data_IF_668626690255
#
_entry.id   IF_668626690255
#
_cell.length_a   1.000
_cell.length_b   1.000
_cell.length_c   1.000
_cell.angle_alpha   90.00
_cell.angle_beta   90.00
_cell.angle_gamma   90.00
#
_symmetry.space_group_name_H-M   'P 1'
#
loop_
_entity.id
_entity.type
_entity.pdbx_description
1 polymer ?
#
# COMPACT_ATOMS: atom_id res chain seq x y z
N UNK A 1 -0.23 30.03 57.76
CA UNK A 1 -0.24 30.49 56.71
C UNK A 1 -0.05 28.80 55.13
N UNK A 2 -0.95 28.17 54.61
CA UNK A 2 -1.07 27.24 54.36
C UNK A 2 -0.25 26.98 53.01
N UNK A 3 0.57 25.97 53.16
CA UNK A 3 0.92 25.17 51.72
C UNK A 3 -0.23 24.85 51.02
N UNK A 4 -0.08 25.45 49.43
CA UNK A 4 -1.31 24.55 48.63
C UNK A 4 -0.97 23.56 47.53
N UNK A 5 -0.84 22.10 48.14
CA UNK A 5 -0.53 20.75 47.14
C UNK A 5 -1.02 21.66 45.87
N UNK A 6 0.39 21.33 45.08
CA UNK A 6 -0.16 21.28 43.23
C UNK A 6 -0.23 19.70 42.99
N UNK A 7 -1.42 19.73 41.89
CA UNK A 7 -1.82 18.36 42.11
C UNK A 7 -0.95 17.91 40.76
N UNK A 8 -0.82 16.40 41.42
CA UNK A 8 -0.04 15.17 40.85
C UNK A 8 -1.02 14.55 39.80
N UNK A 9 -1.95 15.22 39.21
CA UNK A 9 -2.57 14.70 38.07
C UNK A 9 -1.99 15.49 36.42
N UNK A 10 -1.52 17.13 36.62
CA UNK A 10 -0.89 17.23 35.22
C UNK A 10 0.63 16.36 35.09
N UNK A 11 1.32 16.01 35.83
CA UNK A 11 2.53 15.71 35.18
C UNK A 11 2.48 14.24 34.64
N UNK A 12 1.77 13.09 35.21
CA UNK A 12 1.21 11.80 34.61
C UNK A 12 0.80 12.09 33.13
N UNK A 13 0.17 12.85 32.58
CA UNK A 13 -0.67 13.56 30.92
C UNK A 13 0.65 12.82 30.41
N UNK A 14 1.58 14.44 30.63
CA UNK A 14 2.51 14.52 30.05
C UNK A 14 3.98 13.73 29.81
N UNK A 15 3.93 12.45 30.75
CA UNK A 15 5.22 11.54 30.68
C UNK A 15 4.63 10.33 29.61
N UNK A 16 3.25 10.41 29.63
CA UNK A 16 2.52 9.36 28.55
C UNK A 16 2.42 9.37 27.05
N UNK A 17 2.57 10.72 26.63
CA UNK A 17 2.83 11.40 25.44
C UNK A 17 4.26 11.20 24.28
N UNK A 18 4.75 11.31 25.74
CA UNK A 18 6.37 11.64 25.10
C UNK A 18 6.86 9.94 24.83
N UNK A 19 6.49 8.88 25.43
CA UNK A 19 6.82 7.57 25.36
C UNK A 19 6.39 6.82 24.00
N UNK A 20 4.87 7.41 23.23
CA UNK A 20 4.73 6.47 22.10
C UNK A 20 5.14 7.17 20.92
N UNK A 21 6.15 8.13 21.10
CA UNK A 21 6.71 8.49 19.80
C UNK A 21 8.74 7.61 19.51
N UNK A 22 8.41 6.57 20.48
CA UNK A 22 9.88 6.21 20.37
C UNK A 22 9.92 4.70 20.18
N UNK A 23 8.98 4.03 19.92
CA UNK A 23 8.76 2.76 19.25
C UNK A 23 7.98 2.32 17.89
N UNK A 24 8.57 3.27 16.94
CA UNK A 24 8.84 2.68 15.56
C UNK A 24 9.74 1.75 15.47
N UNK A 25 9.18 0.52 15.54
CA UNK A 25 10.92 -0.55 15.02
C UNK A 25 11.46 0.22 13.99
N UNK A 26 12.25 0.13 14.66
CA UNK A 26 14.01 0.57 14.10
C UNK A 26 14.36 -0.87 12.53
N UNK A 27 13.36 -1.29 12.23
CA UNK A 27 13.73 -2.56 11.23
C UNK A 27 14.04 -2.18 10.12
N UNK A 28 15.07 -1.63 9.93
CA UNK A 28 15.36 -1.31 8.18
C UNK A 28 15.33 -0.33 7.52
N UNK A 29 15.41 1.15 8.08
CA UNK A 29 15.61 2.36 7.78
C UNK A 29 17.42 1.66 6.87
N UNK A 30 17.41 1.49 6.29
CA UNK A 30 19.08 1.88 5.56
C UNK A 30 19.68 3.22 5.64
N UNK A 31 19.89 3.92 6.37
CA UNK A 31 20.66 5.02 6.70
C UNK A 31 20.92 5.37 5.23
N UNK A 32 20.04 5.44 3.74
CA UNK A 32 20.80 5.90 2.68
C UNK A 32 21.21 7.69 3.28
N UNK A 33 22.90 7.42 2.81
CA UNK A 33 23.19 8.78 2.78
C UNK A 33 22.30 9.73 2.15
N UNK A 34 21.52 10.76 2.59
CA UNK A 34 21.10 11.51 1.97
C UNK A 34 22.10 12.40 1.02
N UNK A 35 21.27 11.73 -0.72
CA UNK A 35 21.95 12.41 -1.29
C UNK A 35 21.31 13.58 -1.65
N UNK A 36 22.28 14.38 -1.74
CA UNK A 36 21.95 15.80 -2.53
C UNK A 36 21.02 16.05 -3.15
N UNK A 37 20.04 17.43 -3.32
CA UNK A 37 18.89 17.39 -4.13
C UNK A 37 19.00 18.01 -5.09
N UNK A 38 18.58 18.02 -6.31
CA UNK A 38 19.01 18.50 -7.85
C UNK A 38 18.60 19.67 -7.87
N UNK A 39 19.31 20.88 -7.69
CA UNK A 39 18.76 22.41 -8.10
C UNK A 39 18.12 22.73 -9.31
N UNK A 40 18.36 21.28 -10.60
CA UNK A 40 17.77 21.69 -12.04
C UNK A 40 17.30 20.15 -12.46
N UNK A 41 17.09 20.80 -13.55
CA UNK A 41 16.68 19.32 -14.46
C UNK A 41 17.02 19.36 -15.98
N UNK A 42 17.24 17.82 -16.50
CA UNK A 42 17.20 17.66 -17.61
C UNK A 42 15.91 17.51 -18.01
N UNK A 43 15.03 18.16 -18.95
CA UNK A 43 14.16 17.58 -19.63
C UNK A 43 14.34 17.32 -21.08
N UNK A 44 13.81 15.97 -21.74
CA UNK A 44 13.87 15.99 -23.23
C UNK A 44 12.50 16.30 -24.06
N UNK A 45 12.91 17.32 -25.04
CA UNK A 45 11.60 17.77 -25.42
C UNK A 45 11.34 16.72 -26.66
N UNK A 46 11.76 15.71 -27.09
CA UNK A 46 11.60 14.93 -28.10
C UNK A 46 12.41 14.81 -29.41
N UNK A 47 13.30 16.14 -29.07
CA UNK A 47 14.34 15.94 -30.15
C UNK A 47 15.64 16.85 -29.48
N UNK A 48 16.13 17.40 -28.41
CA UNK A 48 17.08 18.17 -27.52
C UNK A 48 16.68 17.55 -26.11
N UNK A 49 17.74 17.46 -25.38
CA UNK A 49 17.78 17.91 -23.83
C UNK A 49 17.69 19.17 -23.33
N UNK A 50 16.88 19.79 -22.76
CA UNK A 50 17.18 21.46 -22.11
C UNK A 50 16.92 21.43 -20.74
N UNK A 51 18.34 21.72 -20.04
CA UNK A 51 18.40 22.23 -18.62
C UNK A 51 17.24 22.94 -18.02
N UNK A 52 16.63 23.26 -16.69
CA UNK A 52 15.67 23.49 -16.30
C UNK A 52 16.26 23.76 -14.96
N UNK A 53 16.21 24.98 -14.20
CA UNK A 53 16.60 25.50 -12.93
C UNK A 53 15.02 25.67 -12.10
N UNK A 54 15.12 24.50 -11.30
CA UNK A 54 14.30 24.56 -10.45
C UNK A 54 13.32 25.92 -9.83
N UNK A 55 12.64 25.85 -9.85
CA UNK A 55 12.46 28.26 -8.81
C UNK A 55 12.34 28.98 -9.88
N UNK A 56 13.29 28.56 -11.17
CA UNK A 56 13.38 29.75 -11.91
C UNK A 56 12.97 29.82 -13.52
N UNK A 57 13.39 28.82 -13.67
CA UNK A 57 12.77 28.09 -15.39
C UNK A 57 11.29 28.08 -15.25
N UNK A 58 10.49 28.35 -16.64
CA UNK A 58 9.19 27.58 -16.45
C UNK A 58 9.59 26.02 -17.19
N UNK A 59 8.49 25.46 -16.70
CA UNK A 59 8.89 24.16 -16.51
C UNK A 59 7.98 23.52 -17.75
N UNK A 60 7.58 22.26 -18.40
CA UNK A 60 6.95 21.69 -18.97
C UNK A 60 5.37 22.01 -18.55
N UNK A 61 4.14 21.92 -19.56
CA UNK A 61 3.04 21.39 -18.87
C UNK A 61 2.73 20.45 -18.54
N UNK A 62 1.55 20.36 -17.19
CA UNK A 62 1.71 19.48 -16.44
C UNK A 62 2.80 19.37 -15.07
N UNK A 63 3.94 19.93 -15.32
CA UNK A 63 5.00 20.17 -14.66
C UNK A 63 5.15 21.31 -13.59
N UNK A 64 5.15 21.27 -12.45
CA UNK A 64 5.13 22.64 -11.75
C UNK A 64 6.44 22.36 -10.43
N UNK A 65 7.22 23.37 -10.03
CA UNK A 65 8.00 23.25 -8.82
C UNK A 65 7.53 24.06 -7.17
N UNK A 66 7.21 23.09 -6.11
CA UNK A 66 6.47 23.43 -5.04
C UNK A 66 8.02 23.60 -4.55
N UNK A 67 8.61 25.13 -4.05
CA UNK A 67 9.76 25.35 -3.57
C UNK A 67 9.16 25.26 -2.11
N UNK A 68 8.60 25.05 -1.83
CA UNK A 68 8.13 25.27 -0.09
C UNK A 68 8.42 23.57 0.47
N UNK A 69 8.29 22.79 -0.47
CA UNK A 69 8.54 21.19 -0.23
C UNK A 69 9.30 20.93 -0.68
N UNK A 70 10.05 21.58 -1.74
CA UNK A 70 11.60 21.38 -2.13
C UNK A 70 11.27 20.07 -2.95
N UNK A 71 10.43 20.10 -4.42
CA UNK A 71 9.44 18.82 -5.00
C UNK A 71 8.87 19.43 -6.58
N UNK A 72 9.19 18.16 -7.48
CA UNK A 72 8.57 18.66 -8.78
C UNK A 72 7.09 17.97 -8.14
N UNK A 73 6.14 18.85 -9.20
CA UNK A 73 4.89 18.32 -9.01
C UNK A 73 4.21 17.93 -10.27
N UNK A 74 3.59 16.73 -10.40
CA UNK A 74 3.21 16.11 -12.06
C UNK A 74 1.25 15.81 -11.50
N UNK A 75 1.00 17.19 -12.54
CA UNK A 75 -0.76 17.23 -12.73
C UNK A 75 -0.86 17.14 -14.18
N UNK A 76 -1.27 16.08 -14.21
CA UNK A 76 -1.51 15.79 -15.82
C UNK A 76 -0.30 15.98 -16.81
N UNK A 77 1.31 15.93 -16.18
CA UNK A 77 2.25 15.60 -17.10
C UNK A 77 2.09 14.68 -18.29
N UNK A 78 1.94 15.20 -19.98
CA UNK A 78 2.45 13.63 -20.69
C UNK A 78 3.24 14.54 -21.58
N UNK A 79 4.56 14.45 -21.23
CA UNK A 79 5.95 14.94 -21.76
C UNK A 79 6.69 13.40 -22.08
N UNK A 80 8.20 13.81 -22.25
CA UNK A 80 9.26 13.07 -22.48
C UNK A 80 10.19 12.96 -21.36
N UNK A 81 11.13 12.37 -21.19
CA UNK A 81 11.96 11.98 -20.01
C UNK A 81 12.29 13.23 -19.36
N UNK A 82 12.72 12.97 -18.05
CA UNK A 82 13.16 14.21 -17.63
C UNK A 82 14.37 13.35 -16.35
N UNK A 83 15.02 14.04 -15.57
CA UNK A 83 15.81 13.66 -14.30
C UNK A 83 16.42 14.74 -13.72
N UNK A 84 17.49 14.44 -12.65
CA UNK A 84 18.22 15.26 -12.04
C UNK A 84 19.48 15.98 -13.04
N UNK A 85 19.47 17.12 -13.19
CA UNK A 85 20.87 17.48 -14.51
C UNK A 85 22.15 17.05 -13.82
N UNK A 86 22.33 16.54 -12.52
CA UNK A 86 24.05 16.15 -12.37
C UNK A 86 23.68 14.48 -11.91
N UNK A 87 24.87 14.26 -12.02
CA UNK A 87 24.84 12.51 -11.34
C UNK A 87 24.78 12.70 -9.75
N UNK A 88 24.36 11.64 -9.05
CA UNK A 88 24.18 11.29 -8.23
C UNK A 88 23.72 12.46 -7.11
N UNK A 89 22.81 12.70 -7.97
CA UNK A 89 21.41 13.53 -7.01
C UNK A 89 19.99 12.86 -6.83
N UNK A 90 19.60 13.72 -6.43
CA UNK A 90 18.03 13.20 -5.76
C UNK A 90 17.15 14.12 -6.40
N UNK A 91 15.72 13.87 -6.64
CA UNK A 91 14.54 14.19 -6.95
C UNK A 91 13.28 13.69 -6.13
N UNK A 92 12.68 15.04 -5.78
CA UNK A 92 11.36 14.28 -5.18
C UNK A 92 10.00 14.65 -6.07
N UNK A 93 9.41 14.17 -6.36
CA UNK A 93 8.37 13.67 -7.60
C UNK A 93 6.65 13.79 -6.64
N UNK A 94 6.06 14.78 -6.45
CA UNK A 94 4.68 14.83 -6.54
C UNK A 94 3.78 14.01 -7.32
N UNK A 95 3.00 12.73 -7.35
CA UNK A 95 1.90 12.79 -8.38
C UNK A 95 0.67 13.10 -8.21
N UNK A 96 0.03 13.76 -8.79
CA UNK A 96 -1.23 14.17 -8.74
C UNK A 96 -2.22 13.57 -9.88
N UNK A 97 -2.93 13.08 -10.26
CA UNK A 97 -4.23 12.46 -11.26
C UNK A 97 -3.26 11.23 -11.94
N UNK A 98 -3.36 11.23 -13.47
CA UNK A 98 -2.67 10.41 -14.33
C UNK A 98 -2.02 11.69 -15.02
N UNK A 99 -0.58 10.67 -14.64
CA UNK A 99 0.59 11.27 -15.55
C UNK A 99 1.24 10.34 -16.24
N UNK A 100 1.62 10.81 -17.44
CA UNK A 100 2.58 9.91 -18.15
C UNK A 100 4.46 10.80 -19.23
N UNK A 101 5.64 9.38 -18.65
CA UNK A 101 6.76 10.15 -19.26
C UNK A 101 6.42 9.20 -20.17
N UNK A 102 6.71 9.50 -22.09
CA UNK A 102 7.01 8.98 -22.56
C UNK A 102 8.73 8.73 -23.10
N UNK A 103 9.01 8.26 -22.04
CA UNK A 103 10.45 8.22 -22.72
C UNK A 103 11.25 8.01 -20.85
N UNK A 104 12.41 8.54 -20.64
CA UNK A 104 12.96 7.29 -19.30
C UNK A 104 13.01 8.44 -18.26
N UNK A 105 12.61 8.06 -16.45
CA UNK A 105 12.64 9.17 -15.34
C UNK A 105 14.38 8.48 -15.01
N UNK A 106 14.61 9.82 -14.70
CA UNK A 106 16.11 9.76 -13.98
C UNK A 106 17.17 10.56 -14.98
N UNK A 107 18.30 9.98 -14.36
CA UNK A 107 19.62 10.85 -15.40
C UNK A 107 20.82 9.52 -15.27
N UNK A 108 21.17 9.11 -14.02
CA UNK A 108 22.68 8.76 -13.91
C UNK A 108 22.53 6.94 -12.79
N UNK A 109 23.56 6.10 -12.92
CA UNK A 109 23.36 5.53 -11.52
C UNK A 109 24.02 6.18 -10.40
N UNK A 110 22.99 5.72 -9.79
CA UNK A 110 23.36 6.84 -7.69
C UNK A 110 22.36 7.14 -8.11
N UNK A 111 21.21 7.56 -9.05
CA UNK A 111 20.07 8.66 -8.68
C UNK A 111 19.15 8.27 -7.82
N UNK A 112 18.36 9.24 -6.60
CA UNK A 112 17.31 8.65 -5.98
C UNK A 112 16.30 9.66 -6.27
N UNK A 113 15.17 8.60 -6.61
CA UNK A 113 13.80 9.16 -7.43
C UNK A 113 12.63 9.22 -5.86
N UNK A 114 12.22 10.10 -5.09
CA UNK A 114 11.12 9.92 -4.57
C UNK A 114 9.73 10.21 -5.03
N UNK A 115 9.03 9.13 -5.16
CA UNK A 115 7.61 9.27 -5.75
C UNK A 115 6.71 9.46 -3.97
N UNK A 116 5.68 10.16 -4.42
CA UNK A 116 4.46 10.29 -3.94
C UNK A 116 3.44 10.96 -4.48
N UNK A 117 2.28 10.29 -3.88
CA UNK A 117 1.20 10.41 -4.67
C UNK A 117 0.12 11.29 -3.85
N UNK A 118 -1.11 11.15 -4.87
CA UNK A 118 -2.44 11.29 -4.09
C UNK A 118 -3.29 10.27 -3.89
N UNK A 119 -4.40 10.03 -3.65
CA UNK A 119 -5.09 8.93 -3.87
C UNK A 119 -5.68 8.75 -5.32
N UNK A 120 -5.48 7.33 -5.65
CA UNK A 120 -5.30 6.92 -7.18
C UNK A 120 -5.04 7.58 -7.57
N UNK A 121 -3.37 8.08 -7.42
CA UNK A 121 -2.35 9.13 -8.68
C UNK A 121 -1.54 7.64 -9.18
N UNK A 122 -1.95 7.89 -10.76
CA UNK A 122 -0.81 7.13 -11.55
C UNK A 122 -0.08 7.84 -12.19
N UNK A 123 1.38 7.08 -12.57
CA UNK A 123 2.36 7.41 -13.21
C UNK A 123 2.90 6.31 -14.17
N UNK A 124 2.92 6.60 -15.62
CA UNK A 124 2.82 5.97 -16.51
C UNK A 124 4.06 6.18 -17.08
N UNK A 125 4.70 5.05 -17.27
CA UNK A 125 6.76 4.98 -18.05
C UNK A 125 6.51 4.46 -18.91
N UNK A 126 6.26 5.07 -20.43
CA UNK A 126 6.35 4.11 -21.55
C UNK A 126 7.94 4.33 -22.41
N UNK A 127 9.00 3.50 -22.33
CA UNK A 127 9.94 3.38 -23.03
C UNK A 127 10.07 2.57 -23.87
N UNK A 128 10.44 3.12 -25.10
CA UNK A 128 10.51 2.52 -26.50
C UNK A 128 11.66 3.01 -26.88
N UNK A 129 13.40 2.55 -26.97
CA UNK A 129 14.70 3.25 -27.13
C UNK A 129 15.59 2.13 -26.95
N UNK A 130 16.83 2.42 -27.36
CA UNK A 130 18.03 1.45 -27.48
C UNK A 130 18.88 1.56 -26.32
N UNK A 131 19.05 0.33 -25.68
CA UNK A 131 19.91 0.47 -24.97
C UNK A 131 19.63 1.02 -23.52
N UNK A 132 18.81 1.12 -22.72
CA UNK A 132 18.98 1.45 -21.66
C UNK A 132 17.28 0.87 -20.61
N UNK A 133 17.13 2.16 -19.69
CA UNK A 133 15.33 1.55 -18.88
C UNK A 133 15.13 2.55 -18.53
N UNK A 134 13.49 2.13 -18.28
CA UNK A 134 12.64 3.42 -17.77
C UNK A 134 12.93 4.13 -16.69
N UNK A 135 13.16 3.93 -15.85
CA UNK A 135 13.89 4.23 -15.13
C UNK A 135 15.57 4.15 -14.31
N UNK A 136 15.99 5.26 -14.61
CA UNK A 136 17.49 5.37 -14.12
C UNK A 136 17.81 6.03 -12.70
N UNK A 137 18.53 4.95 -11.73
CA UNK A 137 18.14 5.38 -10.27
C UNK A 137 17.36 4.94 -9.60
N UNK A 138 17.63 4.63 -8.01
CA UNK A 138 16.82 3.79 -6.72
C UNK A 138 15.32 4.32 -6.66
N UNK A 139 14.41 4.08 -6.71
CA UNK A 139 12.39 4.67 -6.51
C UNK A 139 12.36 4.48 -4.91
N UNK A 140 11.85 5.21 -4.32
CA UNK A 140 11.28 5.07 -3.16
C UNK A 140 9.88 5.91 -3.10
N UNK A 141 8.83 5.12 -3.22
CA UNK A 141 7.44 5.35 -3.80
C UNK A 141 6.41 5.21 -2.60
N UNK A 142 5.44 6.69 -2.13
CA UNK A 142 4.37 6.43 -1.33
C UNK A 142 3.10 6.50 -1.99
N UNK A 143 2.33 5.66 -1.55
CA UNK A 143 0.80 5.99 -2.13
C UNK A 143 0.68 6.51 -3.57
N UNK A 144 1.49 5.46 -4.63
CA UNK A 144 1.63 5.86 -6.26
C UNK A 144 1.27 4.68 -6.62
N UNK A 145 0.35 4.99 -7.69
CA UNK A 145 0.33 3.46 -8.93
C UNK A 145 1.40 3.79 -10.18
N UNK A 146 2.17 3.03 -10.25
CA UNK A 146 3.47 3.36 -10.99
C UNK A 146 3.27 2.39 -12.43
N UNK A 147 2.58 2.86 -13.44
CA UNK A 147 3.09 1.57 -14.50
C UNK A 147 4.21 1.71 -15.57
N UNK A 148 5.03 0.37 -15.72
CA UNK A 148 6.35 0.80 -16.85
C UNK A 148 5.90 -0.17 -17.52
N UNK A 149 5.89 0.36 -18.74
CA UNK A 149 6.23 -0.30 -19.93
C UNK A 149 7.65 -0.41 -20.56
N UNK A 150 8.68 -1.12 -20.94
CA UNK A 150 9.64 -1.17 -21.48
C UNK A 150 9.69 -1.79 -22.28
N UNK A 151 10.06 -1.13 -23.54
CA UNK A 151 10.78 -2.04 -24.94
C UNK A 151 11.91 -1.54 -25.41
N UNK A 152 13.26 -2.41 -25.36
CA UNK A 152 14.28 -2.39 -25.89
C UNK A 152 14.56 -2.69 -27.01
N UNK A 153 14.92 -2.24 -27.80
CA UNK A 153 15.43 -2.57 -29.37
C UNK A 153 17.05 -2.03 -29.18
N UNK A 154 18.02 -2.41 -29.61
CA UNK A 154 18.96 -2.56 -29.70
C UNK A 154 19.97 -3.39 -29.46
N UNK A 155 21.58 -3.31 -30.10
CA UNK A 155 22.57 -3.69 -30.64
C UNK A 155 24.27 -3.82 -30.05
N UNK A 156 24.16 -2.54 -28.95
CA UNK A 156 25.34 -2.53 -28.21
C UNK A 156 25.21 -2.82 -26.48
N UNK A 157 24.45 -2.85 -25.85
CA UNK A 157 24.44 -2.43 -24.54
C UNK A 157 24.34 -4.38 -23.67
N UNK A 158 25.16 -4.63 -22.81
CA UNK A 158 25.02 -6.11 -22.53
C UNK A 158 23.74 -5.95 -21.15
N UNK A 159 23.17 -5.38 -21.03
CA UNK A 159 22.40 -5.10 -19.54
C UNK A 159 21.01 -4.51 -20.36
N UNK A 160 19.91 -4.90 -19.84
CA UNK A 160 18.60 -4.20 -19.99
C UNK A 160 17.67 -4.08 -19.02
N UNK A 161 17.12 -3.14 -18.46
CA UNK A 161 16.57 -3.33 -17.10
C UNK A 161 15.53 -2.59 -17.14
N UNK A 162 14.33 -2.72 -17.06
CA UNK A 162 13.05 -1.83 -16.66
C UNK A 162 13.43 -1.33 -15.13
N UNK A 163 14.00 -1.00 -14.35
CA UNK A 163 14.33 -0.24 -13.70
C UNK A 163 15.99 -0.54 -13.31
N UNK A 164 16.98 0.54 -13.53
CA UNK A 164 18.49 0.21 -13.28
C UNK A 164 18.24 0.71 -11.51
N UNK A 165 18.45 -0.11 -10.48
CA UNK A 165 18.57 0.37 -9.02
C UNK A 165 17.08 -0.39 -8.16
N UNK A 166 17.21 -0.06 -7.17
CA UNK A 166 16.40 -0.75 -6.17
C UNK A 166 15.40 0.07 -6.10
N UNK A 167 13.90 -0.67 -5.48
CA UNK A 167 13.08 -0.23 -5.34
C UNK A 167 12.19 -0.41 -3.73
N UNK A 168 11.83 0.87 -3.50
CA UNK A 168 11.04 0.37 -1.94
C UNK A 168 9.36 0.92 -2.15
N UNK A 169 8.67 0.48 -2.25
CA UNK A 169 7.52 0.74 -2.10
C UNK A 169 7.05 0.47 -0.90
N UNK A 170 5.81 1.88 -0.20
CA UNK A 170 5.27 2.21 0.97
C UNK A 170 3.72 2.73 0.81
N UNK A 171 3.34 2.45 1.79
CA UNK A 171 1.63 2.76 2.09
C UNK A 171 1.05 2.01 0.99
N UNK A 172 0.33 2.38 0.12
CA UNK A 172 -0.49 1.40 -1.06
C UNK A 172 0.12 1.57 -2.76
N UNK A 173 1.17 1.96 -2.44
CA UNK A 173 1.85 1.78 -3.82
C UNK A 173 1.79 0.41 -4.63
N UNK A 174 1.81 0.72 -6.01
CA UNK A 174 1.77 -0.44 -6.80
C UNK A 174 2.93 0.00 -7.79
N UNK A 175 3.81 -1.24 -7.63
CA UNK A 175 4.24 -1.27 -9.60
C UNK A 175 4.09 -2.19 -10.32
N UNK A 176 3.30 -1.93 -11.37
CA UNK A 176 3.13 -2.94 -12.67
C UNK A 176 3.93 -2.74 -13.27
N UNK A 177 4.78 -3.84 -13.96
CA UNK A 177 6.11 -3.54 -14.93
C UNK A 177 5.79 -4.71 -15.77
N UNK A 178 6.20 -4.39 -16.96
CA UNK A 178 6.28 -4.99 -18.09
C UNK A 178 7.65 -4.78 -18.97
N UNK A 179 8.36 -5.18 -19.00
CA UNK A 179 9.57 -5.45 -19.68
C UNK A 179 9.74 -6.49 -20.58
N UNK A 180 9.88 -5.77 -22.34
CA UNK A 180 10.46 -6.71 -23.28
C UNK A 180 11.90 -5.99 -23.69
N UNK A 181 12.55 -7.22 -24.27
CA UNK A 181 13.96 -7.21 -24.96
C UNK A 181 13.56 -7.63 -26.53
N UNK A 182 14.36 -7.06 -27.53
CA UNK A 182 14.55 -7.22 -28.43
C UNK A 182 16.02 -6.65 -29.42
N UNK A 183 16.52 -7.56 -28.93
CA UNK A 183 18.77 -7.70 -29.42
C UNK A 183 18.96 -8.82 -30.49
N UNK A 184 20.10 -8.17 -31.40
CA UNK A 184 20.56 -9.19 -31.92
C UNK A 184 21.33 -9.89 -31.35
N UNK A 185 21.67 -10.12 -30.17
CA UNK A 185 22.97 -10.74 -29.60
C UNK A 185 22.77 -11.45 -28.16
N UNK A 186 23.18 -12.17 -27.54
CA UNK A 186 23.10 -12.53 -25.81
C UNK A 186 23.49 -10.86 -25.14
N UNK A 187 22.06 -11.02 -24.29
CA UNK A 187 22.27 -9.95 -23.22
C UNK A 187 21.34 -10.32 -21.96
N UNK A 188 21.73 -10.18 -20.91
CA UNK A 188 20.83 -10.40 -19.56
C UNK A 188 19.31 -9.41 -20.07
N UNK A 189 18.02 -10.12 -19.33
CA UNK A 189 16.87 -9.13 -19.08
C UNK A 189 16.78 -9.24 -18.05
N UNK A 190 16.41 -7.83 -17.24
CA UNK A 190 16.71 -7.53 -15.80
C UNK A 190 15.32 -6.59 -15.93
N UNK A 191 14.32 -7.11 -14.54
CA UNK A 191 13.15 -5.81 -14.28
C UNK A 191 13.90 -5.18 -13.80
N UNK A 192 14.26 -5.55 -11.97
CA UNK A 192 15.00 -4.52 -11.39
C UNK A 192 16.17 -4.96 -11.09
N UNK A 193 17.55 -3.78 -11.53
CA UNK A 193 18.82 -4.37 -11.20
C UNK A 193 19.23 -4.29 -9.66
N UNK A 194 18.43 -3.70 -8.68
CA UNK A 194 18.42 -3.81 -7.49
C UNK A 194 17.68 -4.61 -6.45
N UNK A 195 17.34 -4.29 -5.08
CA UNK A 195 16.25 -5.22 -4.41
C UNK A 195 15.05 -4.88 -4.95
N UNK A 196 13.86 -5.02 -4.31
CA UNK A 196 12.92 -4.66 -4.23
C UNK A 196 12.12 -5.15 -3.00
N UNK A 197 11.59 -3.90 -2.32
CA UNK A 197 10.94 -3.89 -0.82
C UNK A 197 9.44 -3.67 -1.09
N UNK A 198 9.17 -4.20 -0.16
CA UNK A 198 7.57 -3.54 -0.19
C UNK A 198 7.30 -3.96 1.36
N UNK A 199 6.24 -2.69 1.61
CA UNK A 199 6.07 -2.51 2.94
C UNK A 199 4.48 -1.85 2.53
N UNK A 200 3.69 -2.15 4.00
CA UNK A 200 2.64 -1.67 4.40
C UNK A 200 1.50 -2.51 3.49
N UNK A 201 0.67 -1.84 2.66
CA UNK A 201 -0.35 -2.78 2.08
C UNK A 201 0.23 -2.46 0.16
N UNK A 202 1.65 -2.12 0.27
CA UNK A 202 2.24 -2.14 -1.43
C UNK A 202 2.73 -3.15 -2.28
N UNK A 203 2.33 -3.28 -3.39
CA UNK A 203 2.45 -4.74 -4.09
C UNK A 203 3.27 -4.24 -5.34
N UNK A 204 3.24 -5.85 -6.04
CA UNK A 204 3.89 -5.22 -7.36
C UNK A 204 4.10 -6.64 -8.07
N UNK A 205 3.82 -6.30 -9.60
CA UNK A 205 3.24 -7.24 -10.52
C UNK A 205 5.03 -7.04 -11.60
N UNK A 206 5.91 -7.78 -11.85
CA UNK A 206 6.56 -7.90 -12.40
C UNK A 206 6.91 -8.85 -14.25
N UNK A 207 6.42 -8.27 -14.91
CA UNK A 207 6.67 -9.39 -16.22
C UNK A 207 8.13 -9.02 -16.48
N UNK A 208 8.91 -9.89 -17.29
CA UNK A 208 9.86 -9.54 -17.79
C UNK A 208 10.23 -10.92 -18.68
N UNK A 209 10.04 -10.46 -20.42
CA UNK A 209 9.69 -10.91 -21.65
C UNK A 209 11.52 -11.21 -22.21
N UNK A 210 12.86 -12.02 -22.37
CA UNK A 210 13.35 -11.87 -23.03
C UNK A 210 13.03 -12.67 -24.16
N UNK A 211 13.90 -12.16 -25.60
CA UNK A 211 13.55 -12.81 -26.88
C UNK A 211 14.51 -14.29 -26.95
N UNK A 212 14.46 -14.41 -28.69
CA UNK A 212 15.27 -15.54 -28.62
C UNK A 212 17.01 -15.53 -28.82
N UNK A 213 17.37 -14.35 -28.78
CA UNK A 213 18.75 -13.36 -28.54
C UNK A 213 19.25 -13.31 -27.11
N UNK A 214 18.62 -13.69 -25.69
CA UNK A 214 18.68 -13.25 -24.52
C UNK A 214 19.63 -14.53 -23.62
N UNK A 215 20.18 -13.88 -23.11
CA UNK A 215 20.81 -15.11 -21.90
C UNK A 215 20.42 -15.08 -20.71
N UNK A 216 20.50 -14.67 -20.02
CA UNK A 216 19.62 -15.02 -18.83
C UNK A 216 18.29 -13.86 -18.44
N UNK A 217 17.35 -14.17 -17.64
CA UNK A 217 16.15 -13.40 -17.21
C UNK A 217 15.69 -13.22 -16.39
N UNK A 218 16.05 -12.18 -15.33
CA UNK A 218 15.61 -12.02 -13.84
C UNK A 218 14.82 -10.86 -13.70
N UNK A 219 13.76 -11.53 -12.84
CA UNK A 219 12.84 -10.84 -12.30
C UNK A 219 13.41 -9.38 -11.32
N UNK A 220 13.83 -9.91 -10.29
CA UNK A 220 14.56 -9.02 -9.18
C UNK A 220 15.83 -9.55 -9.43
N UNK A 221 17.16 -8.70 -9.45
CA UNK A 221 18.18 -9.38 -9.65
C UNK A 221 18.83 -9.59 -7.97
N UNK A 222 18.43 -8.60 -7.45
CA UNK A 222 18.72 -8.39 -5.93
C UNK A 222 18.13 -9.04 -5.19
N UNK A 223 17.46 -8.85 -3.70
CA UNK A 223 17.06 -9.07 -2.49
C UNK A 223 14.85 -8.58 -2.75
N UNK A 224 14.39 -10.06 -2.40
CA UNK A 224 12.68 -9.66 -2.65
C UNK A 224 12.83 -9.35 -1.09
N UNK A 225 12.30 -8.22 -0.24
CA UNK A 225 11.99 -8.06 0.95
C UNK A 225 10.50 -7.82 1.07
N UNK A 226 9.71 -8.59 1.88
CA UNK A 226 8.46 -8.57 1.94
C UNK A 226 8.51 -7.94 3.62
N UNK A 227 7.41 -6.89 3.81
CA UNK A 227 7.66 -6.55 5.04
C UNK A 227 5.73 -6.17 5.49
N UNK A 228 5.30 -6.25 4.51
CA UNK A 228 4.06 -5.71 4.22
C UNK A 228 2.82 -6.86 4.09
N UNK A 229 1.73 -6.47 3.80
CA UNK A 229 0.85 -7.24 3.57
C UNK A 229 -0.27 -7.43 1.92
N UNK A 230 0.59 -6.41 1.13
CA UNK A 230 0.37 -6.68 -0.29
C UNK A 230 1.03 -7.76 -1.23
N UNK A 231 0.40 -8.03 -2.23
CA UNK A 231 0.66 -9.14 -3.00
C UNK A 231 1.90 -9.08 -3.69
N UNK A 232 2.49 -9.98 -4.16
CA UNK A 232 3.62 -9.68 -5.12
C UNK A 232 3.91 -10.99 -6.01
N UNK A 233 4.15 -10.76 -7.10
CA UNK A 233 3.81 -11.48 -8.51
C UNK A 233 5.34 -10.70 -9.43
N UNK A 234 5.81 -12.11 -9.21
CA UNK A 234 7.21 -12.15 -10.43
C UNK A 234 7.22 -13.28 -11.62
N UNK A 235 7.34 -13.43 -13.10
CA UNK A 235 7.11 -13.72 -13.42
C UNK A 235 8.18 -13.24 -14.66
N UNK A 236 9.25 -14.37 -15.22
CA UNK A 236 9.93 -14.17 -16.50
C UNK A 236 9.82 -15.70 -17.50
N UNK A 237 10.04 -14.90 -18.60
CA UNK A 237 9.83 -15.64 -19.82
C UNK A 237 11.13 -15.79 -20.52
N UNK A 238 11.43 -16.48 -21.48
CA UNK A 238 12.61 -16.38 -22.46
C UNK A 238 12.01 -16.92 -23.84
N UNK A 239 11.61 -16.12 -24.98
CA UNK A 239 11.82 -17.21 -26.36
C UNK A 239 12.86 -18.05 -26.66
N UNK A 240 13.91 -17.54 -26.10
CA UNK A 240 15.42 -18.05 -25.97
C UNK A 240 15.23 -20.08 -25.47
N UNK A 241 15.14 -20.96 -26.54
CA UNK A 241 15.03 -22.17 -26.57
C UNK A 241 16.52 -22.74 -25.37
N UNK A 242 17.24 -22.22 -25.32
CA UNK A 242 18.62 -22.90 -25.02
C UNK A 242 18.59 -22.98 -23.56
N UNK A 243 18.65 -24.45 -23.10
CA UNK A 243 18.15 -25.17 -21.81
C UNK A 243 19.30 -24.33 -20.17
N UNK A 244 20.79 -23.83 -21.04
CA UNK A 244 21.63 -23.25 -20.35
C UNK A 244 21.18 -21.88 -19.74
N UNK A 245 20.20 -20.88 -20.05
CA UNK A 245 19.63 -19.93 -19.64
C UNK A 245 19.36 -20.00 -18.55
N UNK A 246 19.00 -19.08 -17.88
CA UNK A 246 18.46 -18.70 -16.17
C UNK A 246 17.24 -18.59 -16.29
N UNK A 247 15.94 -18.76 -15.68
CA UNK A 247 15.13 -17.91 -15.77
C UNK A 247 14.90 -18.19 -14.09
N UNK A 248 15.17 -16.39 -13.26
CA UNK A 248 14.43 -16.49 -12.15
C UNK A 248 13.96 -15.85 -11.90
N UNK A 249 13.33 -15.81 -10.70
CA UNK A 249 11.81 -14.56 -10.60
C UNK A 249 12.77 -13.54 -9.38
N UNK A 250 13.85 -14.13 -8.60
CA UNK A 250 14.45 -13.26 -7.59
C UNK A 250 16.02 -13.76 -7.62
N UNK A 251 17.06 -12.70 -7.84
CA UNK A 251 18.11 -13.42 -7.66
C UNK A 251 18.93 -13.47 -6.57
N UNK A 252 18.38 -13.21 -5.10
CA UNK A 252 18.49 -14.09 -3.73
C UNK A 252 17.46 -14.29 -3.31
N UNK A 253 17.79 -14.85 -2.08
CA UNK A 253 16.69 -15.72 -1.12
C UNK A 253 15.79 -14.36 -0.28
N UNK A 254 14.44 -14.54 -0.76
CA UNK A 254 13.62 -13.74 -0.29
C UNK A 254 13.80 -13.35 1.38
N UNK A 255 13.63 -12.15 2.04
CA UNK A 255 13.24 -11.74 3.70
C UNK A 255 11.81 -11.64 3.86
N UNK A 256 11.28 -12.48 4.18
CA UNK A 256 9.36 -12.93 4.48
C UNK A 256 9.73 -11.92 5.86
N UNK A 257 8.61 -10.73 6.71
CA UNK A 257 9.00 -10.28 7.72
C UNK A 257 7.80 -11.62 8.43
N UNK A 258 6.65 -11.46 7.55
CA UNK A 258 5.43 -12.20 8.01
C UNK A 258 4.99 -13.72 6.91
N UNK A 259 5.69 -14.53 6.82
CA UNK A 259 5.70 -15.76 6.07
C UNK A 259 4.10 -16.22 6.16
N UNK A 260 3.26 -16.37 7.28
CA UNK A 260 2.09 -16.82 7.42
C UNK A 260 1.18 -16.09 7.05
N UNK A 261 1.53 -14.78 6.57
CA UNK A 261 0.57 -13.76 5.70
C UNK A 261 0.40 -13.62 4.67
N UNK A 262 1.11 -15.43 4.03
CA UNK A 262 1.12 -15.31 2.03
C UNK A 262 1.21 -16.50 1.95
N UNK A 263 0.16 -16.87 1.19
CA UNK A 263 0.05 -18.19 0.12
C UNK A 263 1.30 -18.27 -0.56
N UNK A 264 2.18 -19.19 -0.59
CA UNK A 264 3.34 -19.00 -1.96
C UNK A 264 2.75 -19.88 -2.97
N UNK A 265 3.17 -19.26 -4.43
CA UNK A 265 2.98 -20.25 -5.45
C UNK A 265 3.98 -20.09 -6.13
N UNK A 266 4.63 -21.14 -6.88
CA UNK A 266 6.10 -21.03 -7.59
C UNK A 266 7.02 -21.05 -6.37
N UNK A 267 8.15 -20.28 -7.17
CA UNK A 267 9.53 -20.35 -5.90
C UNK A 267 10.21 -19.12 -6.58
N UNK A 268 11.19 -18.95 -5.30
CA UNK A 268 11.80 -17.58 -5.69
C UNK A 268 12.86 -17.48 -6.68
N UNK A 269 13.25 -18.92 -6.76
CA UNK A 269 14.77 -18.95 -7.75
C UNK A 269 14.04 -19.96 -8.91
N UNK A 270 13.06 -19.99 -9.46
CA UNK A 270 12.58 -20.59 -10.06
C UNK A 270 12.07 -19.45 -11.63
N UNK A 271 11.34 -19.31 -12.86
CA UNK A 271 10.57 -18.51 -13.69
C UNK A 271 9.94 -17.59 -13.07
N UNK A 272 8.72 -18.44 -12.07
CA UNK A 272 7.85 -17.31 -11.34
C UNK A 272 7.45 -17.54 -10.00
N UNK A 273 7.54 -16.39 -8.95
CA UNK A 273 6.92 -16.45 -7.70
C UNK A 273 6.27 -15.74 -7.54
N UNK A 274 4.67 -16.04 -6.78
CA UNK A 274 3.28 -15.49 -6.33
C UNK A 274 3.13 -15.75 -5.09
N UNK A 275 3.60 -14.11 -4.47
CA UNK A 275 3.06 -14.32 -2.58
C UNK A 275 1.73 -13.62 -2.99
N UNK A 276 0.64 -14.32 -2.04
CA UNK A 276 -0.38 -14.03 -2.18
C UNK A 276 -1.31 -14.02 -1.38
N UNK A 277 -1.76 -12.37 -0.83
CA UNK A 277 -2.06 -12.10 1.12
C UNK A 277 -2.94 -12.92 1.50
N UNK A 278 -3.03 -13.80 1.96
CA UNK A 278 -4.27 -14.55 2.74
C UNK A 278 -5.38 -13.23 3.60
N UNK A 279 -6.65 -13.35 3.32
CA UNK A 279 -7.48 -12.19 3.60
C UNK A 279 -7.16 -12.66 5.65
N UNK A 280 -7.41 -11.59 6.14
CA UNK A 280 -7.53 -11.45 7.23
C UNK A 280 -8.97 -10.25 7.59
N UNK A 281 -9.63 -10.73 8.93
CA UNK A 281 -10.13 -9.66 9.62
C UNK A 281 -9.58 -8.76 9.90
N UNK A 282 -9.35 -7.42 9.39
CA UNK A 282 -8.89 -6.46 10.09
C UNK A 282 -9.27 -5.51 10.96
N UNK A 283 -10.89 -5.14 11.15
CA UNK A 283 -11.96 -4.52 11.94
C UNK A 283 -13.04 -5.32 12.28
N UNK A 284 -13.35 -5.96 13.28
CA UNK A 284 -14.62 -6.55 14.18
C UNK A 284 -14.40 -7.20 14.66
N UNK A 285 -12.66 -7.84 14.66
CA UNK A 285 -12.41 -9.13 15.17
C UNK A 285 -12.98 -8.66 17.10
N UNK A 286 -13.30 -9.93 17.37
CA UNK A 286 -13.62 -10.02 18.70
C UNK A 286 -14.10 -9.32 18.87
N UNK A 287 -15.13 -8.57 18.64
CA UNK A 287 -16.31 -7.41 19.34
C UNK A 287 -17.51 -8.39 19.36
N UNK A 288 -18.15 -7.24 20.37
CA UNK A 288 -19.40 -7.46 21.02
C UNK A 288 -20.54 -6.79 20.76
N UNK A 289 -21.72 -7.66 20.80
CA UNK A 289 -23.14 -7.42 20.32
C UNK A 289 -24.11 -7.61 21.45
N UNK A 290 -25.16 -6.85 21.92
CA UNK A 290 -25.94 -6.61 22.91
C UNK A 290 -27.13 -7.14 22.25
N UNK A 291 -28.20 -8.15 22.77
CA UNK A 291 -29.31 -8.13 22.39
C UNK A 291 -30.05 -7.35 22.72
N UNK A 292 -31.00 -7.22 21.76
CA UNK A 292 -31.84 -6.26 21.80
C UNK A 292 -31.28 -4.44 21.26
N UNK A 293 -30.05 -4.62 20.45
CA UNK A 293 -29.26 -3.88 20.37
C UNK A 293 -29.90 -3.10 18.65
N UNK A 294 -30.69 -1.33 17.94
CA UNK A 294 -30.60 -1.49 16.90
C UNK A 294 -29.84 -1.29 15.87
N UNK A 295 -28.83 -1.44 16.62
CA UNK A 295 -27.23 -1.22 15.46
C UNK A 295 -26.60 -2.64 14.91
N UNK A 296 -26.36 -3.31 14.06
CA UNK A 296 -25.38 -4.24 13.26
C UNK A 296 -24.08 -4.00 14.04
N UNK A 297 -23.93 -5.41 13.41
CA UNK A 297 -22.16 -5.81 13.92
C UNK A 297 -21.40 -5.71 12.65
N UNK A 298 -20.45 -4.68 12.09
CA UNK A 298 -19.18 -4.99 11.20
C UNK A 298 -18.41 -5.48 11.32
N UNK A 299 -17.62 -6.23 10.41
CA UNK A 299 -16.14 -6.75 9.82
C UNK A 299 -15.89 -6.34 8.88
N UNK A 300 -14.74 -5.99 8.52
CA UNK A 300 -13.65 -5.74 7.44
C UNK A 300 -12.60 -6.50 7.29
N UNK A 301 -12.97 -7.25 6.15
CA UNK A 301 -11.78 -8.14 5.62
C UNK A 301 -10.54 -7.71 4.85
N UNK A 302 -10.05 -7.48 4.77
CA UNK A 302 -8.25 -6.93 3.93
C UNK A 302 -8.70 -7.53 2.41
N UNK A 303 -9.65 -8.40 1.93
CA UNK A 303 -9.85 -8.58 0.73
C UNK A 303 -10.58 -7.99 -0.09
N UNK A 304 -10.02 -7.33 -1.44
CA UNK A 304 -10.87 -6.55 -2.43
C UNK A 304 -12.37 -6.67 -2.16
N UNK A 305 -13.49 -5.78 -2.49
CA UNK A 305 -14.79 -6.11 -2.36
C UNK A 305 -14.84 -7.04 -3.77
N UNK A 306 -14.41 -6.63 -4.72
CA UNK A 306 -14.55 -7.51 -6.41
C UNK A 306 -14.32 -9.17 -5.90
N UNK A 307 -13.90 -9.31 -4.77
CA UNK A 307 -13.26 -10.71 -4.50
C UNK A 307 -14.03 -11.65 -4.24
N UNK A 308 -15.11 -10.76 -3.13
CA UNK A 308 -15.91 -11.32 -2.49
C UNK A 308 -16.82 -12.52 -2.74
N UNK A 309 -17.11 -13.52 -2.06
CA UNK A 309 -17.75 -14.86 -2.42
C UNK A 309 -19.20 -14.49 -1.29
N UNK A 310 -18.68 -15.08 0.12
CA UNK A 310 -20.14 -15.42 0.64
C UNK A 310 -19.58 -15.49 2.31
N UNK A 311 -20.41 -15.10 3.10
CA UNK A 311 -20.43 -15.11 4.72
C UNK A 311 -20.77 -16.73 5.27
N UNK A 312 -20.56 -16.92 6.18
CA UNK A 312 -20.51 -18.34 7.39
C UNK A 312 -20.17 -17.17 8.64
N UNK A 313 -21.34 -18.13 9.33
CA UNK A 313 -21.88 -18.03 10.63
C UNK A 313 -21.65 -19.28 11.47
N UNK A 314 -20.61 -19.30 12.32
CA UNK A 314 -20.21 -21.24 12.92
C UNK A 314 -20.48 -22.32 11.97
N UNK A 315 -20.19 -22.09 10.67
CA UNK A 315 -19.69 -22.85 9.57
C UNK A 315 -20.96 -22.66 8.53
N UNK A 316 -21.78 -21.99 9.31
CA UNK A 316 -23.12 -22.00 8.15
C UNK A 316 -23.19 -21.21 7.29
N UNK A 317 -23.22 -21.46 5.84
CA UNK A 317 -23.77 -20.27 4.98
C UNK A 317 -24.99 -19.28 5.43
N UNK A 318 -24.27 -17.70 5.31
CA UNK A 318 -25.36 -16.74 5.80
C UNK A 318 -26.00 -16.19 4.56
N UNK A 319 -27.49 -16.16 4.12
CA UNK A 319 -28.03 -15.82 3.23
C UNK A 319 -27.85 -14.32 2.98
N UNK A 320 -27.91 -13.71 1.97
CA UNK A 320 -27.60 -12.47 1.46
C UNK A 320 -28.42 -11.13 2.23
N UNK A 321 -29.60 -11.57 2.55
CA UNK A 321 -30.26 -10.71 3.37
C UNK A 321 -30.09 -10.33 4.93
N UNK A 322 -29.22 -11.29 4.99
CA UNK A 322 -28.99 -10.92 6.43
C UNK A 322 -27.86 -9.92 6.84
N UNK A 323 -27.25 -9.68 5.89
CA UNK A 323 -25.76 -8.49 5.82
C UNK A 323 -26.01 -7.65 4.90
N UNK A 324 -25.39 -6.48 5.01
CA UNK A 324 -24.92 -5.62 4.25
C UNK A 324 -23.51 -5.59 3.87
N UNK A 325 -23.30 -5.28 2.47
CA UNK A 325 -21.83 -5.02 2.07
C UNK A 325 -21.46 -3.91 1.54
N UNK A 326 -19.93 -3.04 1.65
CA UNK A 326 -20.04 -1.79 1.04
C UNK A 326 -18.63 -1.77 0.62
N UNK A 327 -18.36 -1.13 -0.50
CA UNK A 327 -17.30 -1.06 -1.23
C UNK A 327 -15.84 -0.62 -0.60
N UNK A 328 -14.50 -1.36 -0.96
CA UNK A 328 -13.34 -1.05 -0.35
C UNK A 328 -12.76 -2.31 -0.48
N UNK A 329 -12.54 -2.40 0.94
CA UNK A 329 -11.91 -3.96 1.45
C UNK A 329 -13.08 -4.27 2.26
N UNK A 330 -13.86 -5.42 1.54
CA UNK A 330 -14.92 -6.31 1.91
C UNK A 330 -15.42 -5.90 3.18
N UNK A 331 -16.41 -4.77 3.36
CA UNK A 331 -16.93 -4.39 4.74
C UNK A 331 -18.26 -5.21 5.07
N UNK A 332 -18.31 -6.51 5.60
CA UNK A 332 -19.76 -7.26 5.87
C UNK A 332 -20.58 -6.32 7.12
N UNK A 333 -21.55 -6.05 6.84
CA UNK A 333 -22.44 -5.57 8.64
C UNK A 333 -23.45 -6.42 8.40
N UNK A 334 -23.09 -7.30 9.52
CA UNK A 334 -24.33 -8.00 10.16
C UNK A 334 -26.22 -7.32 10.74
N UNK A 335 -27.07 -8.08 10.23
CA UNK A 335 -28.36 -7.22 10.68
C UNK A 335 -28.77 -7.60 12.48
N UNK A 336 -29.12 -5.90 12.50
CA UNK A 336 -29.85 -7.10 13.98
C UNK A 336 -30.55 -7.58 14.44
N UNK A 337 -31.36 -8.14 13.55
CA UNK A 337 -32.80 -8.76 13.33
C UNK A 337 -31.86 -10.47 12.82
N UNK A 338 -30.66 -10.33 12.38
CA UNK A 338 -30.04 -12.29 11.89
C UNK A 338 -29.40 -11.69 13.62
N UNK A 339 -28.70 -11.21 14.13
CA UNK A 339 -27.78 -11.06 15.55
C UNK A 339 -28.82 -11.60 16.82
N UNK A 340 -29.87 -10.95 16.54
CA UNK A 340 -31.24 -11.76 17.48
C UNK A 340 -31.52 -13.02 17.64
N UNK A 341 -30.98 -13.40 16.10
CA UNK A 341 -31.20 -15.42 15.94
C UNK A 341 -30.38 -16.06 16.93
N UNK A 342 -29.37 -15.36 16.98
CA UNK A 342 -27.58 -16.32 17.42
C UNK A 342 -28.20 -16.29 19.16
N UNK A 343 -27.32 -17.49 19.59
CA UNK A 343 -27.27 -18.05 21.06
C UNK A 343 -26.63 -16.55 21.35
N UNK A 344 -26.96 -16.30 22.77
CA UNK A 344 -25.47 -15.77 23.51
C UNK A 344 -24.71 -16.75 24.00
N UNK A 345 -23.14 -16.32 23.70
CA UNK A 345 -22.10 -16.80 23.69
C UNK A 345 -20.79 -16.12 22.36
N UNK A 346 -20.12 -16.72 22.31
CA UNK A 346 -18.48 -16.73 21.29
C UNK A 346 -19.40 -17.48 19.73
N UNK A 347 -19.47 -16.87 18.78
CA UNK A 347 -19.67 -17.33 16.99
C UNK A 347 -18.27 -16.91 16.50
N UNK A 348 -18.22 -17.55 15.78
CA UNK A 348 -17.16 -17.50 14.57
C UNK A 348 -17.45 -16.83 13.48
N UNK A 349 -17.04 -15.69 12.63
CA UNK A 349 -17.70 -15.32 11.12
C UNK A 349 -16.38 -15.57 10.55
N UNK A 350 -16.67 -16.05 9.18
CA UNK A 350 -15.55 -16.75 8.09
C UNK A 350 -16.35 -16.10 7.05
N UNK A 351 -15.38 -14.64 6.55
CA UNK A 351 -15.64 -13.78 5.31
C UNK A 351 -14.73 -14.66 4.04
N UNK A 352 -15.66 -15.43 2.75
CA UNK A 352 -15.12 -15.91 2.10
C UNK A 352 -14.57 -15.08 0.86
N UNK A 353 -13.26 -15.04 -0.14
CA UNK A 353 -12.90 -14.40 -1.32
C UNK A 353 -11.98 -15.21 -2.36
N UNK A 354 -11.62 -15.11 -3.80
CA UNK A 354 -11.09 -15.61 -4.32
C UNK A 354 -9.52 -16.15 -3.60
N UNK A 355 -8.83 -14.99 -2.99
CA UNK A 355 -7.81 -15.20 -2.23
C UNK A 355 -7.85 -15.91 -1.26
N UNK A 356 -8.85 -16.69 -0.59
CA UNK A 356 -9.05 -17.43 1.06
C UNK A 356 -10.18 -16.80 1.18
N UNK A 357 -9.56 -17.28 2.84
CA UNK A 357 -11.00 -16.99 3.86
C UNK A 357 -10.26 -16.23 4.39
N UNK A 358 -11.00 -14.60 5.17
CA UNK A 358 -10.82 -14.06 6.68
C UNK A 358 -11.52 -14.39 7.72
N UNK A 359 -11.19 -14.95 8.63
CA UNK A 359 -11.95 -15.91 10.01
C UNK A 359 -11.95 -14.72 10.98
N UNK A 360 -13.00 -14.56 11.95
CA UNK A 360 -12.93 -13.79 12.87
C UNK A 360 -13.74 -14.48 14.30
N UNK A 361 -13.85 -13.78 15.36
CA UNK A 361 -14.93 -13.65 16.26
C UNK A 361 -15.80 -13.29 16.68
N UNK A 362 -16.54 -13.25 17.03
CA UNK A 362 -17.70 -12.09 18.31
C UNK A 362 -18.07 -13.05 19.20
N UNK A 363 -18.65 -11.73 19.88
CA UNK A 363 -19.92 -12.64 21.07
C UNK A 363 -21.01 -11.71 21.48
N UNK A 364 -22.21 -12.73 21.23
CA UNK A 364 -23.81 -12.42 21.55
C UNK A 364 -23.88 -12.68 23.21
N UNK A 365 -24.24 -11.05 23.20
CA UNK A 365 -24.49 -10.70 25.18
C UNK A 365 -26.37 -11.21 25.22
N UNK A 366 -26.35 -10.97 26.37
CA UNK A 366 -27.95 -11.20 27.06
C UNK A 366 -28.12 -9.70 27.29
N UNK A 367 -29.38 -8.76 26.65
CA UNK A 367 -29.90 -7.74 27.57
C UNK A 367 -29.61 -7.50 28.96
N UNK A 368 -29.58 -8.54 29.26
CA UNK A 368 -30.12 -8.43 30.94
C UNK A 368 -28.32 -9.20 31.25
N UNK A 369 -27.09 -8.74 31.23
CA UNK A 369 -25.63 -8.73 31.73
C UNK A 369 -25.15 -7.34 31.95
N UNK A 370 -25.85 -6.42 31.91
CA UNK A 370 -25.13 -5.87 32.84
C UNK A 370 -25.54 -5.33 34.22
N UNK A 371 -25.59 -6.82 34.94
CA UNK A 371 -25.50 -6.89 36.51
C UNK A 371 -24.21 -6.26 37.18
N UNK A 372 -23.63 -4.79 37.42
CA UNK A 372 -23.46 -3.85 38.76
C UNK A 372 -22.14 -5.04 39.36
N UNK A 373 -20.88 -4.72 38.79
CA UNK A 373 -19.64 -4.59 40.11
C UNK A 373 -19.95 -3.73 41.06
N UNK A 374 -20.98 -3.99 42.24
CA UNK A 374 -20.90 -3.79 44.14
C UNK A 374 -22.09 -4.57 44.25
N UNK A 375 -21.61 -5.58 44.40
CA UNK A 375 -21.69 -6.11 46.10
C UNK A 375 -21.71 -4.85 46.92
N UNK A 376 -22.34 -3.78 47.65
CA UNK A 376 -22.36 -3.23 48.48
C UNK A 376 -23.57 -3.20 49.14
N UNK A 377 -23.61 -4.03 50.67
CA UNK A 377 -24.47 -4.11 51.18
C UNK A 377 -25.74 -2.72 51.72
N UNK A 378 -26.50 -3.34 51.89
CA UNK A 378 -28.02 -2.58 52.30
C UNK A 378 -27.43 -1.76 53.70
N UNK A 379 -27.24 -0.65 53.62
CA UNK A 379 -28.71 0.00 54.27
C UNK A 379 -28.74 1.60 54.55
N UNK A 380 -30.02 2.82 54.76
CA UNK A 380 -29.90 4.14 54.66
C UNK A 380 -29.02 4.77 53.58
N UNK A 381 -30.39 5.86 52.87
CA UNK A 381 -31.13 6.66 53.24
C UNK A 381 -31.57 7.19 51.93
N UNK A 382 -32.76 8.12 52.17
CA UNK A 382 -34.08 8.84 51.14
C UNK A 382 -33.07 10.34 50.83
N UNK A 383 -33.18 10.15 48.69
CA UNK A 383 -33.09 11.60 48.75
C UNK A 383 -31.91 11.82 48.21
N UNK A 384 -31.64 11.76 46.61
CA UNK A 384 -31.64 12.19 45.43
C UNK A 384 -31.46 11.39 44.40
N UNK A 385 -32.94 11.26 43.58
CA UNK A 385 -33.26 11.35 42.16
C UNK A 385 -32.35 12.39 41.56
N UNK A 386 -31.51 12.13 40.28
CA UNK A 386 -32.00 12.56 39.16
C UNK A 386 -30.25 12.66 38.37
N UNK A 387 -30.18 11.61 37.57
CA UNK A 387 -29.27 11.61 36.12
C UNK A 387 -28.02 11.17 36.45
N UNK A 388 -27.48 9.99 35.85
CA UNK A 388 -26.33 9.97 35.48
C UNK A 388 -26.47 8.22 35.17
N UNK A 389 -26.73 8.58 33.16
CA UNK A 389 -26.83 7.46 32.50
C UNK A 389 -24.94 7.82 31.88
N UNK A 390 -24.09 7.27 31.88
CA UNK A 390 -22.79 7.99 31.05
C UNK A 390 -22.73 6.61 30.41
N UNK A 391 -23.09 6.70 28.58
CA UNK A 391 -22.74 6.38 27.55
C UNK A 391 -21.04 5.62 27.77
N UNK A 392 -21.21 4.46 27.36
CA UNK A 392 -20.31 3.49 26.86
C UNK A 392 -20.13 2.78 25.83
N UNK A 393 -20.68 2.85 24.64
CA UNK A 393 -20.23 2.16 23.45
C UNK A 393 -20.47 2.97 22.17
N UNK A 394 -19.69 3.44 21.74
CA UNK A 394 -19.02 4.33 20.61
C UNK A 394 -17.37 4.46 20.56
N UNK A 395 -16.88 2.78 19.59
CA UNK A 395 -15.79 2.86 19.08
C UNK A 395 -15.91 2.07 18.16
N UNK A 396 -16.27 2.63 16.50
CA UNK A 396 -16.15 1.88 15.27
C UNK A 396 -17.19 2.71 14.67
N UNK A 397 -17.40 3.18 14.10
CA UNK A 397 -18.80 3.12 13.18
C UNK A 397 -19.07 5.17 12.76
N UNK A 398 -18.58 5.73 12.54
CA UNK A 398 -18.84 6.92 11.89
C UNK A 398 -18.39 7.69 10.49
N UNK A 399 -18.67 7.09 9.64
CA UNK A 399 -18.66 7.55 8.11
C UNK A 399 -20.07 7.11 7.07
N UNK A 400 -20.35 8.64 6.80
CA UNK A 400 -20.97 8.97 5.93
C UNK A 400 -22.52 8.41 5.90
N UNK A 401 -23.20 9.94 6.25
CA UNK A 401 -24.70 10.44 5.27
C UNK A 401 -25.04 12.03 5.64
N UNK A 402 -24.29 12.26 4.48
CA UNK A 402 -24.58 13.94 4.45
C UNK A 402 -24.54 14.06 2.94
N UNK A 403 -25.90 13.69 2.84
CA UNK A 403 -26.48 14.09 1.57
C UNK A 403 -28.17 14.51 0.94
N UNK A 404 -28.50 15.29 2.24
CA UNK A 404 -30.38 15.23 1.69
C UNK A 404 -30.17 16.63 2.48
N UNK A 405 -31.21 17.55 1.99
CA UNK A 405 -31.93 18.43 2.70
C UNK A 405 -31.13 19.91 3.25
N UNK A 406 -31.24 20.73 2.27
CA UNK A 406 -31.30 22.55 2.80
C UNK A 406 -32.30 23.06 1.60
N UNK A 407 -33.76 22.97 1.04
CA UNK A 407 -34.50 23.85 0.49
C UNK A 407 -34.61 25.30 1.66
N UNK A 408 -34.31 26.13 0.64
CA UNK A 408 -35.51 27.44 0.55
C UNK A 408 -35.44 27.78 2.02
N UNK A 409 -35.86 29.51 2.24
CA UNK A 409 -36.33 30.40 2.46
C UNK A 409 -35.34 30.42 4.10
N UNK A 410 -35.15 31.69 4.47
CA UNK A 410 -35.57 33.36 3.88
C UNK A 410 -35.03 34.36 4.00
N UNK A 411 -34.82 35.49 3.41
CA UNK A 411 -35.23 36.81 3.05
C UNK A 411 -33.68 37.52 2.24
#
# INVERSE_FOLDING_TARGET
MKMKKINERIVSIFLSFVLIVMLIPLSGIIALAETEKATHIDVYTGTVWETKELGVDTLPEGMSYDSVKDRIVLDGYNGYSFGPGDLDKSISIYVVGENIINGRLGHADGTQIELVGTTGSELKINFNDVNSCSILGSVVATDVEIYINTTCTGNIYPYLWGINGSVELNGKSKLNMYTQNHTSYGVDSIGISGELTLNDESGAYVIVLGDENNDNVTGVAGKLNLNGTGECFINVFSENENPSIKLQAVGEEPIIANPEAYELDGAWDSDFVHYKPIPKIVEGNNSKWVKGTDSGLTFKSSAPHKDFEQVKIDETLLSADKYELSEGSTVVTLKPDYLETLTVGKHKIDIYSEGGIASGNFEVLAKAAVATEEEIAQTGDMNNAVSQLVLVVALGGLAAVAGVARRKEDK
#
